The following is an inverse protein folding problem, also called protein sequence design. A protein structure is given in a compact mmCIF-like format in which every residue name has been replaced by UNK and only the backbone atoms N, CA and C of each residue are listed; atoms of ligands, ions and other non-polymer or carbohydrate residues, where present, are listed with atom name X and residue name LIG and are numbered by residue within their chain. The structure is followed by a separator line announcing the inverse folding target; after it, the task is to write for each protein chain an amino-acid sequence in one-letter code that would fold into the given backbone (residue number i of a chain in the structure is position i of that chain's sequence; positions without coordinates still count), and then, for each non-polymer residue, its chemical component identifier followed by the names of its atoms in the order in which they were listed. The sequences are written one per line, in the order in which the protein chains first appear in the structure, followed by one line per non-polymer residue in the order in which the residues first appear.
data_IF_282061631817
#
_entry.id   IF_282061631817
#
_cell.length_a   1.000
_cell.length_b   1.000
_cell.length_c   1.000
_cell.angle_alpha   90.00
_cell.angle_beta   90.00
_cell.angle_gamma   90.00
#
_symmetry.space_group_name_H-M   'P 1'
#
loop_
_entity.id
_entity.type
_entity.pdbx_description
1 polymer ?
#
# COMPACT_ATOMS: atom_id res chain seq x y z
N UNK A 1 -42.26 -55.77 16.77
CA UNK A 1 -43.18 -54.91 17.78
C UNK A 1 -42.99 -53.70 17.36
N UNK A 2 -44.72 -53.49 16.87
CA UNK A 2 -45.25 -52.18 17.18
C UNK A 2 -44.47 -50.87 18.08
N UNK A 3 -44.88 -49.76 17.38
CA UNK A 3 -45.64 -48.69 17.46
C UNK A 3 -45.13 -47.75 18.93
N UNK A 4 -44.87 -46.62 18.74
CA UNK A 4 -46.33 -45.37 18.82
C UNK A 4 -44.77 -44.13 18.48
N UNK A 5 -45.94 -42.79 18.51
CA UNK A 5 -45.64 -41.62 17.80
C UNK A 5 -45.24 -41.24 19.30
N UNK A 6 -44.98 -39.77 19.32
CA UNK A 6 -44.78 -38.58 20.45
C UNK A 6 -44.75 -37.15 19.77
N UNK A 7 -45.09 -36.60 19.08
CA UNK A 7 -45.08 -35.22 19.52
C UNK A 7 -46.60 -34.15 19.86
N UNK A 8 -46.70 -33.32 20.59
CA UNK A 8 -45.79 -31.62 20.15
C UNK A 8 -45.97 -31.24 20.94
N UNK A 9 -45.31 -29.70 20.80
CA UNK A 9 -45.04 -28.69 21.55
C UNK A 9 -44.91 -27.48 21.18
N UNK A 10 -45.54 -26.55 20.67
CA UNK A 10 -45.80 -25.35 21.03
C UNK A 10 -45.66 -24.50 22.00
N UNK A 11 -44.76 -23.50 21.96
CA UNK A 11 -44.33 -22.25 22.47
C UNK A 11 -42.74 -21.50 22.15
N UNK A 12 -42.76 -20.13 22.55
CA UNK A 12 -43.81 -18.92 21.83
C UNK A 12 -42.90 -17.86 20.78
N UNK A 13 -43.67 -17.70 20.16
CA UNK A 13 -43.69 -16.15 19.05
C UNK A 13 -43.71 -15.17 19.89
N UNK A 14 -42.65 -13.93 20.31
CA UNK A 14 -43.01 -12.77 21.12
C UNK A 14 -42.73 -12.13 19.85
N UNK A 15 -43.93 -11.36 19.46
CA UNK A 15 -44.13 -10.36 18.90
C UNK A 15 -44.29 -9.01 19.70
N UNK A 16 -43.29 -8.10 19.79
CA UNK A 16 -43.51 -6.79 20.38
C UNK A 16 -43.88 -5.47 19.31
N UNK A 17 -44.65 -6.06 19.66
CA UNK A 17 -45.65 -4.48 18.35
C UNK A 17 -45.53 -3.26 19.52
N UNK A 18 -44.64 -2.55 19.10
CA UNK A 18 -44.56 -1.39 19.57
C UNK A 18 -45.48 -0.50 18.78
N UNK A 19 -46.12 0.52 19.26
CA UNK A 19 -47.46 1.46 18.78
C UNK A 19 -47.02 2.20 18.27
N UNK A 20 -47.46 3.07 17.17
CA UNK A 20 -47.14 4.45 16.36
C UNK A 20 -47.82 5.40 17.56
N UNK A 21 -46.92 6.57 17.97
CA UNK A 21 -47.57 7.79 18.42
C UNK A 21 -47.21 9.08 17.50
N UNK A 22 -47.57 9.65 16.62
CA UNK A 22 -48.31 10.96 16.05
C UNK A 22 -48.38 12.26 16.78
N UNK A 23 -47.18 12.81 17.05
CA UNK A 23 -47.26 14.32 17.31
C UNK A 23 -45.83 14.84 17.15
N UNK A 24 -45.75 15.94 16.79
CA UNK A 24 -46.39 16.95 15.84
C UNK A 24 -45.18 17.90 15.73
N UNK A 25 -45.43 18.75 14.41
CA UNK A 25 -44.87 19.98 13.92
C UNK A 25 -43.36 20.10 13.60
N UNK A 26 -43.21 20.74 12.41
CA UNK A 26 -41.91 20.84 11.87
C UNK A 26 -41.79 22.28 12.70
N UNK A 27 -40.11 22.72 12.68
CA UNK A 27 -39.93 24.33 12.81
C UNK A 27 -39.02 24.31 11.43
N UNK A 28 -39.44 25.57 10.99
CA UNK A 28 -38.75 26.21 9.61
C UNK A 28 -37.64 27.38 10.25
N UNK A 29 -36.70 26.93 9.98
CA UNK A 29 -35.39 27.65 10.50
C UNK A 29 -35.08 28.64 9.43
N UNK A 30 -35.99 29.80 9.50
CA UNK A 30 -35.76 31.01 8.46
C UNK A 30 -34.64 31.92 9.17
N UNK A 31 -33.80 32.13 8.21
CA UNK A 31 -32.79 33.23 8.87
C UNK A 31 -33.07 34.79 8.72
N UNK A 32 -33.18 35.32 9.98
CA UNK A 32 -33.49 36.72 9.96
C UNK A 32 -32.60 37.72 9.47
N UNK A 33 -32.43 37.98 8.26
CA UNK A 33 -31.98 39.57 7.75
C UNK A 33 -31.84 41.06 8.49
N UNK A 34 -30.96 40.77 9.45
CA UNK A 34 -30.79 42.13 10.63
C UNK A 34 -30.33 43.39 9.58
N UNK A 35 -30.95 44.44 9.42
CA UNK A 35 -30.56 45.39 8.38
C UNK A 35 -30.37 46.33 9.92
N UNK A 36 -29.13 46.75 10.19
CA UNK A 36 -28.37 47.66 10.57
C UNK A 36 -27.83 48.46 9.75
N UNK A 37 -27.92 49.90 10.28
CA UNK A 37 -27.02 50.64 9.55
C UNK A 37 -25.82 51.33 9.22
N UNK A 38 -25.46 50.50 8.13
CA UNK A 38 -23.75 50.76 7.47
C UNK A 38 -22.83 51.60 8.12
N UNK A 39 -22.09 50.88 8.65
CA UNK A 39 -20.49 51.53 8.80
C UNK A 39 -19.65 52.01 8.12
N UNK A 40 -19.18 53.34 7.78
CA UNK A 40 -18.22 54.10 6.76
C UNK A 40 -17.39 52.57 6.91
N UNK A 41 -16.32 52.39 5.18
CA UNK A 41 -15.46 51.45 5.65
C UNK A 41 -14.14 52.39 5.49
N UNK A 42 -13.96 52.01 7.08
CA UNK A 42 -12.59 52.29 6.92
C UNK A 42 -11.63 51.48 6.84
N UNK A 43 -10.79 51.75 5.68
CA UNK A 43 -9.38 51.69 5.09
C UNK A 43 -8.82 50.85 6.18
N UNK A 44 -8.58 49.75 6.25
CA UNK A 44 -7.59 48.95 7.18
C UNK A 44 -5.86 48.86 6.50
N UNK A 45 -5.54 49.76 6.70
CA UNK A 45 -3.95 49.14 6.05
C UNK A 45 -3.61 48.32 6.95
N UNK A 46 -3.04 47.05 5.97
CA UNK A 46 -2.57 45.74 6.44
C UNK A 46 -0.98 45.54 7.31
N UNK A 47 -0.85 44.81 7.74
CA UNK A 47 0.34 44.97 8.59
C UNK A 47 1.55 44.30 7.91
N UNK A 48 2.70 45.13 7.26
CA UNK A 48 3.83 44.51 6.20
C UNK A 48 4.17 43.14 6.90
N UNK A 49 4.31 42.84 7.98
CA UNK A 49 4.91 41.41 8.38
C UNK A 49 3.76 41.02 9.37
N UNK A 50 3.57 39.23 9.41
CA UNK A 50 2.78 38.55 10.35
C UNK A 50 3.71 37.47 10.76
N UNK A 51 3.87 37.30 12.38
CA UNK A 51 4.68 36.48 13.06
C UNK A 51 6.12 36.22 12.35
N UNK A 52 6.74 37.56 12.42
CA UNK A 52 8.21 37.44 11.62
C UNK A 52 8.34 37.28 10.13
N UNK A 53 7.31 36.80 9.72
CA UNK A 53 7.52 36.89 8.30
C UNK A 53 7.16 37.69 6.88
N UNK A 54 7.62 38.51 6.36
CA UNK A 54 7.35 39.17 5.38
C UNK A 54 6.70 39.18 4.45
N UNK A 55 5.26 39.82 4.57
CA UNK A 55 3.85 39.86 3.38
C UNK A 55 4.37 40.26 2.24
N UNK A 56 6.07 40.47 1.69
CA UNK A 56 6.07 40.94 0.61
C UNK A 56 6.63 40.73 -0.75
N UNK A 57 5.32 40.89 -1.25
CA UNK A 57 5.41 40.09 -2.83
C UNK A 57 6.53 39.92 -3.42
N UNK A 58 7.26 38.35 -3.53
CA UNK A 58 8.67 38.29 -4.44
C UNK A 58 8.35 39.33 -6.06
N UNK A 59 9.11 40.10 -6.04
CA UNK A 59 9.68 40.50 -7.85
C UNK A 59 10.07 39.37 -8.73
N UNK A 60 9.26 39.21 -9.74
CA UNK A 60 9.81 38.29 -11.03
C UNK A 60 10.90 38.95 -11.63
N UNK A 61 11.98 37.35 -11.23
CA UNK A 61 13.09 37.15 -11.48
C UNK A 61 13.03 37.42 -12.99
N UNK A 62 14.16 38.81 -13.64
CA UNK A 62 14.22 38.58 -14.86
C UNK A 62 15.50 37.39 -15.55
N UNK A 63 15.15 37.00 -16.55
CA UNK A 63 16.06 35.69 -17.09
C UNK A 63 17.91 36.17 -17.09
N UNK A 64 18.50 35.22 -16.99
CA UNK A 64 19.86 35.10 -17.26
C UNK A 64 20.14 35.67 -18.73
N UNK A 65 21.64 36.83 -18.76
CA UNK A 65 22.23 36.21 -20.04
C UNK A 65 22.66 35.45 -20.49
N UNK A 66 22.55 35.25 -21.96
CA UNK A 66 23.27 33.66 -23.13
C UNK A 66 24.41 34.27 -23.12
N UNK A 67 25.77 32.98 -22.66
CA UNK A 67 26.73 33.15 -22.81
C UNK A 67 27.20 32.74 -24.59
N UNK A 68 28.11 33.67 -24.88
CA UNK A 68 28.31 33.00 -26.16
C UNK A 68 29.53 32.35 -25.54
N UNK A 69 29.86 30.70 -26.82
CA UNK A 69 31.05 30.17 -26.86
C UNK A 69 32.49 30.88 -27.77
N UNK A 70 33.48 31.24 -26.87
CA UNK A 70 34.78 31.69 -27.48
C UNK A 70 35.20 30.73 -28.29
N UNK A 71 35.58 30.77 -29.65
CA UNK A 71 36.50 30.26 -30.15
C UNK A 71 38.37 29.98 -29.49
N UNK A 72 38.95 29.10 -29.54
CA UNK A 72 40.52 29.18 -29.44
C UNK A 72 41.01 27.88 -30.08
N UNK A 73 41.35 28.45 -31.56
CA UNK A 73 42.28 27.26 -32.26
C UNK A 73 43.70 27.54 -31.58
N UNK A 74 44.66 26.44 -32.01
CA UNK A 74 45.70 25.96 -31.53
C UNK A 74 46.26 24.54 -30.31
N UNK A 75 46.90 23.50 -30.52
CA UNK A 75 47.32 23.15 -31.45
C UNK A 75 48.73 22.24 -30.76
N UNK A 76 48.86 20.84 -30.87
CA UNK A 76 50.11 19.87 -31.46
C UNK A 76 48.94 18.88 -31.32
N UNK A 77 50.00 17.74 -32.82
CA UNK A 77 49.19 16.41 -32.80
C UNK A 77 50.43 15.56 -32.41
N UNK A 78 50.39 14.71 -33.09
CA UNK A 78 49.43 13.07 -32.73
C UNK A 78 50.20 11.89 -32.22
N UNK A 79 49.68 11.25 -31.71
CA UNK A 79 49.62 9.49 -31.36
C UNK A 79 48.67 9.46 -30.37
N UNK A 80 48.27 8.15 -30.36
CA UNK A 80 47.54 7.03 -29.90
C UNK A 80 46.06 7.33 -29.96
N UNK A 81 45.14 6.64 -30.63
CA UNK A 81 44.02 5.55 -30.35
C UNK A 81 43.17 5.93 -29.03
N UNK A 82 42.57 6.71 -28.64
CA UNK A 82 41.63 5.91 -27.44
C UNK A 82 39.90 6.08 -27.84
N UNK A 83 39.45 5.62 -28.85
CA UNK A 83 37.75 5.62 -29.11
C UNK A 83 37.11 6.16 -27.70
N UNK A 84 36.68 6.45 -27.79
CA UNK A 84 35.68 7.30 -26.62
C UNK A 84 34.46 6.24 -26.36
N UNK A 85 34.66 5.69 -25.02
CA UNK A 85 33.12 5.04 -24.78
C UNK A 85 32.24 6.36 -23.92
N UNK A 86 31.78 7.18 -24.58
CA UNK A 86 30.71 8.03 -23.96
C UNK A 86 29.67 7.79 -24.67
N UNK A 87 28.34 7.11 -24.56
CA UNK A 87 27.47 6.43 -24.73
C UNK A 87 26.99 5.23 -24.43
N UNK A 88 26.75 5.22 -23.42
CA UNK A 88 25.57 4.00 -22.74
C UNK A 88 24.35 4.72 -23.20
N UNK A 89 23.57 4.50 -24.32
CA UNK A 89 22.46 4.63 -24.46
C UNK A 89 21.56 3.39 -23.56
N UNK A 90 20.51 4.01 -23.06
CA UNK A 90 19.75 3.58 -22.94
C UNK A 90 18.91 2.24 -23.51
N UNK A 91 19.16 1.11 -23.32
CA UNK A 91 18.83 -0.19 -23.92
C UNK A 91 17.47 -0.25 -23.94
N UNK A 92 16.75 0.10 -25.30
CA UNK A 92 15.36 -0.14 -25.23
C UNK A 92 14.59 -1.44 -25.52
N UNK A 93 14.67 -1.77 -24.22
CA UNK A 93 12.83 -3.07 -24.06
C UNK A 93 13.93 -4.50 -23.94
N UNK A 94 14.53 -4.73 -22.62
CA UNK A 94 14.21 -5.83 -22.06
C UNK A 94 13.61 -5.45 -20.92
N UNK A 95 12.13 -6.17 -20.52
CA UNK A 95 11.32 -5.98 -20.20
C UNK A 95 11.94 -7.46 -18.55
N UNK A 96 12.12 -6.66 -17.96
CA UNK A 96 12.49 -7.63 -16.53
C UNK A 96 11.82 -8.50 -16.02
N UNK A 97 10.23 -8.30 -16.09
CA UNK A 97 9.41 -9.16 -16.50
C UNK A 97 9.63 -10.26 -16.70
N UNK A 98 10.45 -11.14 -18.30
CA UNK A 98 10.19 -12.01 -18.31
C UNK A 98 11.37 -13.65 -17.91
N UNK A 99 11.53 -13.10 -17.13
CA UNK A 99 13.21 -13.41 -16.22
C UNK A 99 12.92 -13.95 -15.13
N UNK A 100 12.17 -13.45 -14.20
CA UNK A 100 11.90 -13.96 -12.97
C UNK A 100 10.73 -14.95 -12.79
N UNK A 101 11.21 -16.41 -13.14
CA UNK A 101 10.10 -17.40 -12.51
C UNK A 101 10.47 -18.22 -11.68
N UNK A 102 11.07 -17.80 -11.53
CA UNK A 102 11.69 -18.72 -9.57
C UNK A 102 12.07 -17.35 -8.62
N UNK A 103 11.22 -17.48 -7.78
CA UNK A 103 10.95 -16.52 -6.81
C UNK A 103 12.32 -16.58 -6.06
N UNK A 104 13.19 -16.08 -5.90
CA UNK A 104 14.21 -16.39 -5.27
C UNK A 104 13.93 -15.51 -3.20
N UNK A 105 15.17 -16.33 -2.70
CA UNK A 105 14.78 -15.44 -1.20
C UNK A 105 15.09 -14.10 -1.72
N UNK A 106 13.91 -12.87 -0.39
CA UNK A 106 14.01 -11.60 -0.84
C UNK A 106 14.47 -11.67 0.44
N UNK A 107 15.11 -9.91 0.03
CA UNK A 107 15.57 -9.60 1.61
C UNK A 107 17.16 -10.80 1.98
N UNK A 108 17.77 -10.98 1.21
CA UNK A 108 18.63 -12.31 1.25
C UNK A 108 18.12 -13.63 1.68
N UNK A 109 17.36 -13.41 1.45
CA UNK A 109 16.74 -15.05 2.76
C UNK A 109 17.28 -16.59 1.56
N UNK A 110 16.41 -17.30 2.16
CA UNK A 110 16.41 -18.54 1.36
C UNK A 110 14.62 -18.68 1.46
N UNK A 111 13.88 -19.22 0.15
CA UNK A 111 12.99 -19.31 0.06
C UNK A 111 12.26 -20.86 0.22
N UNK A 112 11.37 -21.21 1.39
CA UNK A 112 10.98 -22.73 1.43
C UNK A 112 9.68 -23.04 0.93
N UNK A 113 9.18 -23.77 -0.27
CA UNK A 113 7.75 -23.59 -0.80
C UNK A 113 6.90 -24.59 0.22
N UNK A 114 5.79 -24.18 0.68
CA UNK A 114 5.49 -25.05 1.60
C UNK A 114 4.14 -25.05 0.93
N UNK A 115 3.21 -26.58 1.17
CA UNK A 115 1.86 -26.99 0.84
C UNK A 115 1.14 -27.00 1.55
N UNK A 116 1.15 -26.93 2.72
CA UNK A 116 -0.28 -26.57 4.03
C UNK A 116 0.79 -25.96 4.99
N UNK A 117 0.50 -24.62 4.75
CA UNK A 117 0.56 -23.46 5.50
C UNK A 117 -0.57 -22.53 6.09
N UNK A 118 -0.63 -22.69 7.28
CA UNK A 118 -1.74 -22.40 7.75
C UNK A 118 -2.29 -21.08 7.87
N UNK A 119 -1.89 -20.01 7.70
CA UNK A 119 -1.63 -18.63 7.38
C UNK A 119 -2.02 -18.68 5.84
N UNK A 120 -1.92 -19.85 5.20
CA UNK A 120 -1.87 -19.75 3.63
C UNK A 120 -4.11 -19.84 3.39
N UNK A 121 -4.91 -19.83 4.51
CA UNK A 121 -6.07 -19.62 4.35
C UNK A 121 -6.52 -18.97 4.65
N UNK A 122 -5.66 -17.53 4.79
CA UNK A 122 -6.31 -16.33 4.52
C UNK A 122 -5.98 -15.68 3.35
N UNK A 123 -4.77 -16.40 2.57
CA UNK A 123 -4.45 -15.84 1.39
C UNK A 123 -5.14 -16.46 0.15
N UNK A 124 -5.84 -17.12 0.31
CA UNK A 124 -6.35 -17.86 -0.99
C UNK A 124 -7.91 -16.78 -1.15
N UNK A 125 -8.77 -16.58 -0.56
CA UNK A 125 -9.62 -15.81 -0.77
C UNK A 125 -8.88 -14.41 -1.18
N UNK A 126 -8.37 -13.39 -0.87
CA UNK A 126 -7.76 -12.51 -0.86
C UNK A 126 -7.53 -12.40 -2.30
N UNK A 127 -6.23 -13.70 -2.80
CA UNK A 127 -5.19 -13.67 -4.10
C UNK A 127 -6.65 -13.84 -5.19
N UNK A 128 -7.57 -14.22 -5.17
CA UNK A 128 -8.89 -14.51 -5.99
C UNK A 128 -9.33 -13.37 -6.43
N UNK A 129 -9.56 -12.61 -4.62
CA UNK A 129 -10.32 -11.15 -5.44
C UNK A 129 -9.29 -10.32 -5.99
N UNK A 130 -8.11 -10.70 -6.00
CA UNK A 130 -7.08 -9.47 -6.35
C UNK A 130 -7.12 -9.86 -8.07
N UNK A 131 -7.32 -11.73 -8.67
CA UNK A 131 -7.50 -12.00 -10.07
C UNK A 131 -8.69 -11.18 -10.44
N UNK A 132 -9.90 -11.24 -9.58
CA UNK A 132 -11.49 -10.52 -9.81
C UNK A 132 -11.28 -9.21 -9.91
N UNK A 133 -10.73 -8.35 -9.73
CA UNK A 133 -10.22 -6.82 -9.62
C UNK A 133 -10.14 -6.86 -11.08
N UNK A 134 -10.97 -6.62 -11.73
CA UNK A 134 -10.66 -6.36 -13.32
C UNK A 134 -11.32 -4.84 -13.89
N UNK A 135 -11.25 -4.62 -14.79
CA UNK A 135 -12.12 -3.65 -15.30
C UNK A 135 -13.87 -3.63 -15.45
N UNK A 136 -14.09 -2.72 -15.02
CA UNK A 136 -15.93 -2.99 -14.47
C UNK A 136 -16.06 -3.82 -13.40
N UNK A 137 -15.12 -4.41 -12.74
CA UNK A 137 -15.35 -5.14 -11.69
C UNK A 137 -15.94 -4.32 -10.35
N UNK A 138 -16.07 -5.05 -9.27
CA UNK A 138 -16.43 -4.08 -8.22
C UNK A 138 -15.43 -3.27 -7.54
N UNK A 139 -14.19 -3.34 -7.81
CA UNK A 139 -12.82 -2.23 -7.42
C UNK A 139 -13.36 -1.02 -8.36
N UNK A 140 -13.83 -0.77 -9.62
CA UNK A 140 -13.60 -0.10 -10.48
C UNK A 140 -14.96 1.11 -9.75
N UNK A 141 -15.87 0.41 -9.25
CA UNK A 141 -17.25 1.00 -8.58
C UNK A 141 -16.79 1.35 -7.38
N UNK A 142 -16.50 0.91 -6.55
CA UNK A 142 -15.70 1.41 -4.95
C UNK A 142 -14.83 2.52 -5.24
N UNK A 143 -14.31 2.35 -6.22
CA UNK A 143 -13.46 3.43 -6.27
C UNK A 143 -12.67 3.67 -7.78
N UNK A 144 -13.27 4.82 -8.51
CA UNK A 144 -13.16 5.17 -9.89
C UNK A 144 -11.86 5.87 -10.14
N UNK A 145 -10.95 6.32 -9.15
CA UNK A 145 -9.85 6.80 -8.65
C UNK A 145 -8.78 5.75 -8.89
N UNK A 146 -9.20 4.44 -8.46
CA UNK A 146 -8.44 3.30 -8.13
C UNK A 146 -7.77 3.06 -9.58
N UNK A 147 -9.22 2.85 -10.53
CA UNK A 147 -9.08 2.87 -12.19
C UNK A 147 -8.35 3.77 -12.65
N UNK A 148 -8.09 4.99 -12.43
CA UNK A 148 -7.39 6.19 -13.43
C UNK A 148 -5.97 5.85 -12.82
N UNK A 149 -5.91 5.47 -11.67
CA UNK A 149 -4.36 5.21 -11.58
C UNK A 149 -3.83 3.77 -12.34
N UNK A 150 -4.50 2.89 -12.38
CA UNK A 150 -3.85 1.82 -13.22
C UNK A 150 -3.94 2.16 -14.35
N UNK A 151 -4.70 2.86 -15.06
CA UNK A 151 -4.97 3.36 -16.38
C UNK A 151 -3.50 4.05 -17.12
N UNK A 152 -2.87 5.48 -15.77
CA UNK A 152 -1.79 5.92 -16.20
C UNK A 152 -0.85 5.26 -15.63
N UNK A 153 -0.66 4.19 -14.83
CA UNK A 153 0.32 2.94 -14.66
C UNK A 153 0.62 2.11 -15.58
N UNK A 154 -0.39 1.74 -16.26
CA UNK A 154 -0.35 0.66 -17.77
C UNK A 154 0.50 1.54 -18.81
N UNK A 155 0.38 2.73 -19.08
CA UNK A 155 1.22 3.34 -19.98
C UNK A 155 2.52 3.49 -19.43
N UNK A 156 2.91 3.45 -18.16
CA UNK A 156 4.40 3.53 -17.51
C UNK A 156 5.23 2.47 -17.93
N UNK A 157 6.76 3.23 -18.11
CA UNK A 157 7.77 2.02 -17.93
C UNK A 157 7.92 1.34 -16.61
N UNK A 158 8.65 0.25 -16.34
CA UNK A 158 8.66 -0.79 -15.44
C UNK A 158 8.82 -0.23 -14.07
N UNK A 159 10.15 0.94 -13.69
CA UNK A 159 10.35 1.37 -12.76
C UNK A 159 9.22 2.69 -12.48
N UNK A 160 8.74 3.22 -13.26
CA UNK A 160 8.11 4.61 -12.93
C UNK A 160 6.58 4.16 -12.29
N UNK A 161 6.17 2.72 -13.35
CA UNK A 161 5.15 1.98 -12.87
C UNK A 161 4.90 1.87 -11.22
N UNK A 162 6.46 1.24 -11.07
CA UNK A 162 6.64 0.44 -9.66
C UNK A 162 6.18 2.01 -8.88
N UNK A 163 6.85 2.67 -8.95
CA UNK A 163 6.90 4.06 -7.88
C UNK A 163 5.73 4.78 -8.32
N UNK A 164 5.09 5.08 -9.42
CA UNK A 164 3.61 5.54 -9.17
C UNK A 164 2.89 5.19 -8.26
N UNK A 165 2.18 3.61 -8.74
CA UNK A 165 1.08 2.88 -8.29
C UNK A 165 1.73 2.86 -6.60
N UNK A 166 2.53 2.59 -6.21
CA UNK A 166 3.46 2.93 -4.33
C UNK A 166 2.80 3.79 -4.00
N UNK A 167 3.36 5.16 -4.65
CA UNK A 167 3.62 6.38 -4.00
C UNK A 167 1.55 7.02 -4.62
N UNK A 168 0.82 6.16 -5.22
CA UNK A 168 -0.78 6.99 -5.32
C UNK A 168 -1.85 5.96 -4.74
N UNK A 169 -1.14 4.50 -4.22
CA UNK A 169 -2.25 3.61 -3.30
C UNK A 169 -1.90 4.29 -1.71
N UNK A 170 -0.59 4.43 -1.58
CA UNK A 170 -0.01 5.21 -0.28
C UNK A 170 -1.08 6.53 0.00
N UNK A 171 -1.26 7.22 -1.19
CA UNK A 171 -2.19 8.61 -0.97
C UNK A 171 -4.09 8.08 -1.23
N UNK A 172 -3.92 6.89 -1.66
CA UNK A 172 -6.00 6.89 -1.56
C UNK A 172 -5.97 6.38 -0.73
N UNK A 173 -5.66 5.22 -0.11
CA UNK A 173 -6.13 4.87 0.76
C UNK A 173 -5.16 5.50 2.47
N UNK A 174 -6.06 5.17 3.59
CA UNK A 174 -5.51 5.58 4.88
C UNK A 174 -5.21 4.97 5.54
N UNK A 175 -3.85 4.79 6.36
CA UNK A 175 -3.36 3.57 7.54
C UNK A 175 -4.14 3.16 8.45
N UNK A 176 -4.69 2.48 8.92
CA UNK A 176 -5.59 2.39 10.13
C UNK A 176 -5.30 0.75 10.39
N UNK A 177 -5.21 0.51 11.63
CA UNK A 177 -5.31 -0.77 12.21
C UNK A 177 -6.61 -1.73 11.83
N UNK A 178 -6.59 -2.96 11.83
CA UNK A 178 -7.79 -3.92 11.44
C UNK A 178 -8.75 -3.83 12.84
N UNK A 179 -8.23 -3.75 13.63
CA UNK A 179 -9.22 -3.34 15.15
C UNK A 179 -10.00 -2.30 15.07
N UNK A 180 -9.61 -1.33 14.00
CA UNK A 180 -10.47 -0.10 13.95
C UNK A 180 -11.34 -0.05 12.49
N UNK A 181 -11.07 -0.60 11.64
CA UNK A 181 -11.58 -0.36 10.64
C UNK A 181 -12.44 -1.87 10.28
N UNK A 182 -12.24 -3.11 10.67
CA UNK A 182 -12.71 -4.47 10.63
C UNK A 182 -13.14 -4.86 11.88
N UNK A 183 -13.15 -4.38 13.28
CA UNK A 183 -13.17 -4.90 13.96
C UNK A 183 -12.58 -6.04 14.76
N UNK A 184 -11.54 -6.65 14.01
CA UNK A 184 -10.96 -7.72 14.44
C UNK A 184 -9.66 -7.35 14.35
N UNK A 185 -8.67 -8.46 14.67
CA UNK A 185 -6.85 -7.91 15.32
C UNK A 185 -6.58 -8.82 14.38
N UNK A 186 -6.77 -9.35 13.22
CA UNK A 186 -6.10 -9.34 11.64
C UNK A 186 -6.94 -9.29 11.07
N UNK A 187 -7.09 -8.89 10.48
CA UNK A 187 -7.77 -9.44 8.99
C UNK A 187 -7.30 -8.81 7.54
N UNK A 188 -7.10 -10.01 6.28
CA UNK A 188 -6.68 -9.45 5.05
C UNK A 188 -7.94 -9.43 4.76
N UNK A 189 -8.20 -7.92 4.34
CA UNK A 189 -9.32 -7.33 3.16
C UNK A 189 -9.51 -7.30 1.65
N UNK A 190 -10.26 -7.62 1.37
CA UNK A 190 -10.01 -8.08 -0.38
C UNK A 190 -10.41 -6.79 -0.80
N UNK A 191 -9.54 -6.59 -2.34
CA UNK A 191 -9.68 -5.12 -2.92
C UNK A 191 -10.53 -4.10 -3.27
N UNK A 192 -11.45 -4.45 -3.37
CA UNK A 192 -13.23 -3.52 -2.67
C UNK A 192 -13.55 -3.50 -1.79
N UNK A 193 -12.94 -4.28 -0.66
CA UNK A 193 -13.40 -3.78 0.72
C UNK A 193 -12.45 -2.41 1.22
N UNK A 194 -10.92 -2.78 0.89
CA UNK A 194 -10.34 -1.54 0.95
C UNK A 194 -10.51 -0.53 0.65
N UNK A 195 -11.29 -0.17 -1.06
CA UNK A 195 -11.41 0.18 -1.70
C UNK A 195 -12.66 1.57 -1.37
N UNK A 196 -13.87 0.64 -0.65
CA UNK A 196 -15.00 0.78 0.15
C UNK A 196 -14.47 1.57 1.48
N UNK A 197 -13.26 0.93 2.23
CA UNK A 197 -12.84 1.66 3.61
C UNK A 197 -12.47 2.92 3.13
N UNK A 198 -11.61 2.70 2.25
CA UNK A 198 -10.11 3.69 2.13
C UNK A 198 -9.19 3.62 2.96
N UNK A 199 -9.28 2.40 3.51
CA UNK A 199 -8.42 2.43 5.04
C UNK A 199 -8.15 1.49 4.96
N UNK A 200 -7.09 0.45 5.80
CA UNK A 200 -6.59 -0.22 5.90
C UNK A 200 -4.56 -0.11 6.72
N UNK A 201 -4.42 -1.57 6.75
CA UNK A 201 -2.62 -1.32 7.48
C UNK A 201 -1.69 -2.48 6.43
N UNK A 202 -0.78 -2.66 6.63
CA UNK A 202 0.43 -2.84 6.00
C UNK A 202 0.23 -4.05 4.57
N UNK A 203 -0.49 -5.01 4.65
CA UNK A 203 -0.96 -5.73 4.21
C UNK A 203 -2.25 -5.41 3.51
N UNK A 204 -2.94 -4.96 3.53
CA UNK A 204 -4.16 -3.73 2.75
C UNK A 204 -3.40 -3.15 1.87
N UNK A 205 -2.42 -2.79 2.23
CA UNK A 205 -1.80 -1.70 0.90
C UNK A 205 -0.99 -2.53 0.32
N UNK A 206 -0.16 -3.52 0.28
CA UNK A 206 0.26 -4.64 -0.46
C UNK A 206 -0.36 -5.37 -1.18
N UNK A 207 -1.61 -5.86 -0.68
CA UNK A 207 -2.78 -6.24 -1.53
C UNK A 207 -3.30 -5.50 -2.94
N UNK A 208 -3.85 -3.88 -2.25
CA UNK A 208 -4.55 -3.23 -3.26
C UNK A 208 -3.11 -2.45 -4.24
N UNK A 209 -1.75 -2.64 -3.75
CA UNK A 209 -1.05 -2.63 -4.92
C UNK A 209 -0.59 -3.55 -5.68
N UNK A 210 -0.79 -4.56 -5.46
CA UNK A 210 -0.92 -6.02 -6.21
C UNK A 210 -1.62 -5.95 -7.30
N UNK A 211 -2.77 -5.78 -6.64
CA UNK A 211 -4.12 -6.08 -7.70
C UNK A 211 -3.94 -4.33 -8.87
N UNK A 212 -3.63 -3.46 -8.38
CA UNK A 212 -3.37 -2.33 -9.39
C UNK A 212 -2.30 -2.95 -9.89
N UNK A 213 -0.80 -3.60 -9.75
CA UNK A 213 0.13 -4.04 -10.53
C UNK A 213 -0.38 -4.82 -11.81
N UNK A 214 -1.09 -5.79 -11.12
CA UNK A 214 -1.39 -7.15 -11.54
C UNK A 214 -2.37 -6.76 -13.05
N UNK A 215 -3.08 -5.59 -12.52
CA UNK A 215 -3.89 -5.02 -14.04
C UNK A 215 -3.13 -3.96 -14.55
N UNK A 216 -2.36 -3.17 -14.00
CA UNK A 216 -1.22 -2.83 -15.18
C UNK A 216 -0.19 -3.73 -15.76
N UNK A 217 -0.13 -4.94 -16.04
CA UNK A 217 0.50 -6.33 -16.72
C UNK A 217 1.84 -6.52 -15.92
N UNK A 218 1.99 -6.45 -14.60
CA UNK A 218 3.33 -6.60 -14.20
C UNK A 218 2.27 -8.33 -13.47
N UNK A 219 3.44 -9.31 -14.08
CA UNK A 219 3.09 -10.43 -13.60
C UNK A 219 2.73 -11.25 -12.32
N UNK A 220 1.23 -11.70 -12.03
CA UNK A 220 1.66 -11.79 -10.58
C UNK A 220 2.54 -12.77 -10.37
N UNK A 221 3.51 -13.62 -11.15
CA UNK A 221 4.29 -14.72 -10.42
C UNK A 221 5.99 -14.14 -10.28
N UNK A 222 5.58 -12.74 -10.35
CA UNK A 222 7.02 -11.64 -10.23
C UNK A 222 6.47 -11.24 -9.21
N UNK A 223 5.09 -11.17 -8.37
CA UNK A 223 4.99 -10.55 -7.06
C UNK A 223 4.68 -11.17 -5.71
N UNK A 224 4.85 -10.38 -4.94
CA UNK A 224 4.75 -11.64 -3.43
C UNK A 224 4.34 -10.44 -2.15
N UNK A 225 3.36 -11.11 -1.33
CA UNK A 225 3.16 -9.87 -0.09
C UNK A 225 3.92 -10.79 0.40
N UNK A 226 5.13 -10.61 1.01
CA UNK A 226 6.00 -10.30 1.90
C UNK A 226 5.67 -10.13 3.48
N UNK A 227 5.26 -11.23 4.66
CA UNK A 227 5.22 -10.28 5.84
C UNK A 227 6.77 -11.01 6.71
N UNK A 228 7.05 -9.56 7.38
CA UNK A 228 8.63 -9.60 7.87
C UNK A 228 8.40 -9.20 9.31
N UNK A 229 9.69 -9.32 9.81
CA UNK A 229 9.97 -8.08 11.14
C UNK A 229 10.81 -6.95 10.68
N UNK A 230 10.45 -5.92 11.20
CA UNK A 230 11.33 -4.60 10.69
C UNK A 230 11.95 -4.63 12.02
N UNK A 231 13.55 -5.00 12.21
CA UNK A 231 14.16 -5.24 13.22
C UNK A 231 14.29 -3.47 13.90
N UNK A 232 14.80 -2.83 13.48
CA UNK A 232 14.55 -1.29 13.80
C UNK A 232 13.59 -1.01 14.33
N UNK A 233 12.47 -1.07 13.78
CA UNK A 233 11.55 -0.45 14.19
C UNK A 233 10.32 -1.27 15.48
N UNK A 234 10.69 -2.52 15.50
CA UNK A 234 10.41 -3.75 16.42
C UNK A 234 8.96 -4.41 16.45
N UNK A 235 8.91 -4.14 14.99
CA UNK A 235 7.29 -4.65 14.40
C UNK A 235 7.27 -5.28 13.76
N UNK A 236 6.05 -6.58 13.45
CA UNK A 236 5.46 -7.58 12.18
C UNK A 236 5.28 -6.33 10.99
N UNK A 237 5.68 -6.47 10.31
CA UNK A 237 5.22 -5.18 8.74
C UNK A 237 5.00 -6.51 7.64
N UNK A 238 4.23 -5.96 6.67
CA UNK A 238 3.88 -6.43 5.62
C UNK A 238 4.04 -5.31 4.49
N UNK A 239 4.74 -6.27 3.45
CA UNK A 239 5.46 -5.30 2.14
C UNK A 239 4.73 -6.28 0.76
N UNK A 240 4.48 -5.04 -0.31
CA UNK A 240 4.77 -5.47 -1.91
C UNK A 240 6.13 -5.97 -2.34
N UNK A 241 6.57 -7.36 -2.74
CA UNK A 241 8.12 -7.68 -3.66
C UNK A 241 7.57 -7.49 -5.02
N UNK A 242 8.10 -7.02 -5.82
CA UNK A 242 8.41 -7.23 -6.97
C UNK A 242 9.47 -7.45 -7.80
N UNK A 243 9.85 -9.26 -7.67
CA UNK A 243 10.97 -9.68 -8.04
C UNK A 243 11.39 -9.74 -9.82
N UNK A 244 12.67 -9.28 -9.67
CA UNK A 244 13.68 -9.30 -11.01
C UNK A 244 14.69 -10.41 -11.08
N UNK A 245 15.68 -10.41 -12.43
CA UNK A 245 16.71 -11.24 -12.35
C UNK A 245 17.55 -10.34 -12.28
N UNK A 246 17.56 -9.20 -11.89
CA UNK A 246 18.57 -8.67 -10.92
C UNK A 246 17.88 -7.73 -9.46
N UNK A 247 17.44 -9.08 -8.87
CA UNK A 247 16.81 -8.67 -7.71
C UNK A 247 15.33 -8.51 -6.91
N UNK A 248 14.88 -7.70 -6.45
CA UNK A 248 13.48 -7.13 -6.07
C UNK A 248 13.30 -6.18 -5.53
N UNK A 249 12.04 -5.29 -5.98
CA UNK A 249 11.85 -3.85 -5.84
C UNK A 249 10.83 -3.99 -4.52
N UNK A 250 10.44 -3.11 -3.85
CA UNK A 250 10.19 -3.29 -2.49
C UNK A 250 9.28 -2.40 -2.17
N UNK A 251 7.46 -2.27 -2.43
CA UNK A 251 6.52 -1.20 -2.38
C UNK A 251 6.29 -1.41 -0.94
N UNK A 252 6.05 -0.61 -0.21
CA UNK A 252 5.54 -0.33 0.99
C UNK A 252 5.13 0.90 1.57
N UNK A 253 4.04 0.65 2.65
CA UNK A 253 3.02 1.61 3.05
C UNK A 253 3.88 2.64 3.77
N UNK A 254 4.86 2.35 4.55
CA UNK A 254 5.99 3.51 5.30
C UNK A 254 6.24 4.50 4.55
N UNK A 255 6.61 4.37 3.20
CA UNK A 255 7.21 5.23 2.12
C UNK A 255 6.87 5.16 0.61
N UNK A 256 6.95 6.70 0.22
CA UNK A 256 6.51 6.46 -0.93
C UNK A 256 7.88 6.09 -1.89
N UNK A 257 9.40 5.79 -1.63
CA UNK A 257 10.04 5.71 -2.84
C UNK A 257 9.92 3.61 -2.71
N UNK A 258 10.47 3.30 -4.03
CA UNK A 258 10.11 2.21 -4.08
C UNK A 258 12.43 1.86 -4.13
N UNK A 259 12.32 1.11 -3.13
CA UNK A 259 13.98 0.70 -2.86
C UNK A 259 14.24 -0.78 -3.35
N UNK A 260 14.98 -1.17 -3.34
CA UNK A 260 15.68 -2.93 -3.53
C UNK A 260 15.48 -3.29 -2.20
N UNK A 261 15.43 -4.70 -2.52
CA UNK A 261 15.36 -5.42 -1.16
C UNK A 261 16.64 -5.26 -0.15
N UNK A 262 17.74 -5.28 -1.21
CA UNK A 262 19.08 -5.34 -0.28
C UNK A 262 19.57 -3.93 0.09
N UNK A 263 18.40 -2.69 -0.44
CA UNK A 263 17.99 -1.38 0.74
C UNK A 263 17.67 -1.65 1.69
N UNK A 264 17.41 -2.73 2.19
CA UNK A 264 16.33 -3.21 3.60
C UNK A 264 17.01 -3.91 4.50
N UNK A 265 18.63 -3.65 5.05
CA UNK A 265 19.25 -4.47 5.89
C UNK A 265 18.19 -5.32 7.29
N UNK A 266 17.13 -4.14 7.57
CA UNK A 266 16.86 -4.29 8.81
C UNK A 266 15.18 -5.53 8.37
N UNK A 267 14.82 -5.74 7.67
CA UNK A 267 13.82 -6.12 7.67
C UNK A 267 14.09 -7.95 7.21
N UNK A 268 13.29 -8.67 7.52
CA UNK A 268 13.42 -10.05 8.09
C UNK A 268 12.52 -10.75 7.76
N UNK A 269 12.51 -11.26 6.47
CA UNK A 269 11.32 -12.47 6.01
C UNK A 269 10.87 -13.18 7.22
N UNK A 270 9.52 -13.33 7.02
CA UNK A 270 8.89 -14.51 7.72
C UNK A 270 8.50 -15.36 6.59
N UNK A 271 7.72 -15.33 5.85
CA UNK A 271 6.50 -15.93 5.31
C UNK A 271 6.14 -15.08 3.58
N UNK A 272 5.94 -15.14 2.45
CA UNK A 272 5.35 -14.87 1.53
C UNK A 272 4.37 -15.69 1.08
N UNK A 273 3.45 -14.67 0.22
CA UNK A 273 2.27 -15.41 -0.45
C UNK A 273 2.95 -14.93 -2.23
N UNK A 274 2.56 -15.90 -3.21
CA UNK A 274 2.73 -15.22 -4.06
C UNK A 274 2.20 -16.55 -5.55
N UNK A 275 1.22 -15.76 -6.08
CA UNK A 275 -0.08 -16.79 -6.60
C UNK A 275 -1.14 -17.18 -5.79
N UNK A 276 -1.04 -18.56 -5.91
CA UNK A 276 -1.81 -19.67 -5.43
C UNK A 276 -0.76 -20.53 -4.15
N UNK A 277 0.47 -19.99 -4.32
CA UNK A 277 1.53 -20.41 -3.51
C UNK A 277 2.00 -19.50 -1.95
N UNK A 278 2.48 -20.35 -1.11
CA UNK A 278 3.37 -19.93 0.29
C UNK A 278 4.85 -20.68 0.05
N UNK A 279 5.22 -19.52 0.87
CA UNK A 279 7.24 -19.94 1.35
C UNK A 279 7.47 -19.45 2.73
N UNK A 280 7.85 -19.99 3.24
CA UNK A 280 9.00 -19.67 4.60
C UNK A 280 10.18 -19.42 4.64
N UNK A 281 10.61 -18.35 5.22
CA UNK A 281 11.96 -18.08 4.55
C UNK A 281 12.98 -17.80 5.93
N UNK A 282 14.14 -18.30 5.46
CA UNK A 282 15.24 -18.90 6.55
C UNK A 282 16.40 -17.71 5.78
N UNK A 283 17.24 -17.75 7.49
CA UNK A 283 19.01 -17.21 6.90
C UNK A 283 19.83 -18.16 6.40
N UNK A 284 20.79 -18.09 5.36
CA UNK A 284 21.39 -18.92 5.14
C UNK A 284 22.78 -19.34 5.74
N UNK A 285 22.64 -18.54 6.58
CA UNK A 285 23.91 -18.95 7.84
C UNK A 285 23.28 -19.76 8.96
N UNK A 286 23.21 -20.95 8.75
CA UNK A 286 22.43 -22.14 9.40
C UNK A 286 21.24 -22.00 9.75
N UNK A 287 20.61 -22.77 8.99
CA UNK A 287 19.00 -23.27 8.68
C UNK A 287 18.08 -22.86 10.32
N UNK A 288 18.45 -21.19 10.75
CA UNK A 288 17.49 -21.05 11.63
C UNK A 288 16.34 -20.49 10.63
N UNK A 289 14.81 -20.65 11.37
CA UNK A 289 13.43 -20.01 10.83
C UNK A 289 13.33 -18.85 12.07
N UNK A 290 13.09 -17.59 11.79
CA UNK A 290 12.45 -16.99 13.00
C UNK A 290 12.08 -17.75 14.06
N UNK A 291 12.55 -17.28 15.32
CA UNK A 291 11.85 -18.21 16.53
C UNK A 291 10.63 -17.37 16.75
N UNK A 292 9.67 -17.31 16.10
CA UNK A 292 8.70 -16.48 17.05
C UNK A 292 7.65 -17.33 17.89
N UNK A 293 7.45 -16.59 19.22
CA UNK A 293 6.75 -16.78 20.14
C UNK A 293 5.04 -16.91 19.53
N UNK A 294 4.58 -18.15 19.90
CA UNK A 294 2.95 -18.40 19.98
C UNK A 294 3.01 -19.03 18.05
N UNK A 295 4.17 -19.00 17.48
CA UNK A 295 4.13 -19.92 15.84
C UNK A 295 3.68 -18.69 14.70
N UNK A 296 3.67 -18.86 13.57
CA UNK A 296 3.55 -18.02 12.61
C UNK A 296 1.76 -17.22 12.32
N UNK A 297 1.20 -18.00 13.03
CA UNK A 297 -0.35 -17.69 13.18
C UNK A 297 -0.58 -16.80 14.23
N UNK A 298 0.30 -15.63 14.77
CA UNK A 298 0.12 -15.40 15.85
C UNK A 298 0.75 -13.92 15.47
N UNK A 299 1.59 -13.67 14.18
CA UNK A 299 1.54 -12.66 13.18
C UNK A 299 0.78 -11.78 12.75
N UNK A 300 0.41 -10.52 13.21
CA UNK A 300 -0.35 -9.66 12.94
C UNK A 300 0.41 -8.35 12.54
N UNK A 301 0.48 -8.79 10.95
CA UNK A 301 1.27 -7.70 10.88
C UNK A 301 0.45 -6.27 11.00
N UNK A 302 1.54 -5.04 11.23
CA UNK A 302 0.27 -3.48 11.01
C UNK A 302 0.21 -3.36 12.64
N UNK A 303 -0.57 -4.36 13.09
CA UNK A 303 -0.77 -3.82 14.36
C UNK A 303 0.29 -3.58 15.65
N UNK A 304 1.26 -3.17 15.40
CA UNK A 304 3.02 -2.93 16.24
C UNK A 304 2.87 -4.58 17.02
N UNK A 305 4.15 -4.32 17.86
CA UNK A 305 4.88 -5.22 18.41
C UNK A 305 3.67 -5.74 19.00
N UNK A 306 3.38 -7.28 19.67
CA UNK A 306 2.62 -7.56 20.83
C UNK A 306 3.02 -6.98 22.07
N UNK A 307 2.84 -6.36 22.96
CA UNK A 307 3.20 -5.94 24.15
C UNK A 307 3.23 -7.21 25.04
N UNK A 308 4.43 -7.11 25.67
CA UNK A 308 4.73 -8.07 26.66
C UNK A 308 3.57 -8.47 27.48
N UNK A 309 3.09 -9.62 27.60
CA UNK A 309 1.72 -9.99 28.62
C UNK A 309 2.39 -9.47 29.62
N UNK A 310 1.98 -8.93 30.63
CA UNK A 310 2.46 -8.99 32.08
C UNK A 310 1.34 -9.62 32.84
N UNK A 311 2.41 -11.11 33.25
CA UNK A 311 1.38 -12.18 33.51
C UNK A 311 1.34 -11.69 35.06
N UNK A 312 -0.11 -11.51 34.82
CA UNK A 312 -0.54 -10.93 36.29
C UNK A 312 -0.76 -12.33 37.27
N UNK A 313 -0.04 -12.08 38.34
CA UNK A 313 0.71 -12.92 39.41
C UNK A 313 -0.60 -12.48 39.97
N UNK A 314 -2.07 -13.12 40.33
CA UNK A 314 -2.78 -13.55 41.02
C UNK A 314 -3.47 -15.20 40.80
#
# INVERSE_FOLDING_TARGET
MKIQKAAPGMTGIKVLLLAVGLAGLANPSSASVDSGPDPVLQKVVAPASLGGVSLARPQSRQPAAVYRIADISAGYAPAAEVEALSGAKADPGIDPIQTASIIPGVFGSVALSMRNFPVASRWAPVYNAIVGCTAGSACDRESPAFSEIIDIAAGKGFRDKLSFVNSSINRLIAYRKDSVVYGKLDYWAKPSEILEHRAGDCEDFAILKMAALLRAGIPAQSMSLVVLQDRRRKFFHAVLSVSTASGAFILDSLGNAVLRDSDLPDYVPLYSFSTDRAWIHGSKSGAQIADIAGGFATVAPGEGSPEPTVASKH
#
